data_IF_298575517172
#
_entry.id   IF_298575517172
#
_cell.length_a   1.000
_cell.length_b   1.000
_cell.length_c   1.000
_cell.angle_alpha   90.00
_cell.angle_beta   90.00
_cell.angle_gamma   90.00
#
_symmetry.space_group_name_H-M   'P 1'
#
loop_
_entity.id
_entity.type
_entity.pdbx_description
1 polymer ?
#
# COMPACT_ATOMS: atom_id res chain seq x y z
N UNK A 1 15.21 13.32 18.27
CA UNK A 1 16.33 13.38 17.63
C UNK A 1 14.66 12.37 16.26
N UNK A 2 15.16 13.33 15.06
CA UNK A 2 13.46 12.40 13.99
C UNK A 2 14.66 11.67 13.63
N UNK A 3 14.61 10.23 13.15
CA UNK A 3 15.03 9.60 12.51
C UNK A 3 14.50 9.11 11.33
N UNK A 4 13.54 9.32 10.41
CA UNK A 4 12.68 9.19 9.41
C UNK A 4 11.83 10.18 9.32
N UNK A 5 11.66 11.15 8.29
CA UNK A 5 10.56 11.48 7.73
C UNK A 5 10.03 11.37 6.49
N UNK A 6 8.66 11.46 6.10
CA UNK A 6 8.51 11.48 4.43
C UNK A 6 7.54 12.04 4.16
N UNK A 7 7.39 13.12 3.15
CA UNK A 7 6.06 13.58 2.71
C UNK A 7 4.92 12.81 1.62
N UNK A 8 3.75 12.65 1.68
CA UNK A 8 2.31 11.55 1.22
C UNK A 8 2.03 13.05 0.33
N UNK A 9 1.80 12.30 -0.92
CA UNK A 9 0.43 13.52 -1.34
C UNK A 9 -0.87 13.21 -0.81
N UNK A 10 -1.57 14.05 -1.10
CA UNK A 10 -3.14 14.47 -0.78
C UNK A 10 -4.04 13.11 -0.90
N UNK A 11 -4.01 12.61 -0.04
CA UNK A 11 -5.16 11.16 -0.20
C UNK A 11 -6.91 12.20 -0.28
N UNK A 12 -7.23 12.63 -1.41
CA UNK A 12 -8.55 12.97 -0.65
C UNK A 12 -10.22 11.99 -0.20
N UNK A 13 -11.02 12.63 0.32
CA UNK A 13 -11.65 11.80 1.14
C UNK A 13 -12.31 11.08 -0.11
N UNK A 14 -13.11 9.62 0.47
CA UNK A 14 -13.21 8.41 -0.62
C UNK A 14 -13.81 7.12 0.76
N UNK A 15 -14.63 6.52 -0.55
CA UNK A 15 -15.70 5.18 0.49
C UNK A 15 -15.05 4.31 0.29
N UNK A 16 -13.92 4.19 -0.65
CA UNK A 16 -13.42 2.39 -0.40
C UNK A 16 -11.76 3.27 -0.99
N UNK A 17 -11.14 2.58 -0.45
CA UNK A 17 -9.76 2.39 -1.23
C UNK A 17 -8.67 1.26 -0.82
N UNK A 18 -7.71 1.03 -1.81
CA UNK A 18 -7.10 -0.13 -1.83
C UNK A 18 -5.64 0.41 -1.89
N UNK A 19 -4.81 -0.47 -0.68
CA UNK A 19 -3.38 -0.47 -0.43
C UNK A 19 -2.86 -1.60 -0.93
N UNK A 20 -1.59 -1.60 -1.74
CA UNK A 20 -0.09 -3.05 -1.22
C UNK A 20 0.12 -2.82 0.02
N UNK A 21 0.31 -4.11 0.12
CA UNK A 21 0.53 -4.05 2.04
C UNK A 21 1.32 -5.84 1.56
N UNK A 22 2.69 -5.62 2.34
CA UNK A 22 3.64 -6.26 2.38
C UNK A 22 3.94 -7.13 3.91
N UNK A 23 4.49 -8.32 4.17
CA UNK A 23 5.16 -8.26 5.53
C UNK A 23 6.52 -9.56 5.01
N UNK A 24 7.22 -9.50 5.66
CA UNK A 24 8.51 -9.65 5.10
C UNK A 24 9.82 -10.11 6.28
N UNK A 25 10.12 -11.05 6.71
CA UNK A 25 11.37 -11.37 7.37
C UNK A 25 10.93 -11.27 9.15
N UNK A 26 11.69 -11.36 9.73
CA UNK A 26 11.11 -11.02 11.46
C UNK A 26 11.18 -9.59 11.87
N UNK A 27 10.10 -9.32 12.27
CA UNK A 27 9.36 -8.03 12.69
C UNK A 27 10.49 -7.23 13.60
N UNK A 28 10.95 -6.31 13.52
CA UNK A 28 11.89 -5.60 14.41
C UNK A 28 13.21 -5.80 14.23
N UNK A 29 13.36 -6.77 12.96
CA UNK A 29 14.92 -7.10 12.52
C UNK A 29 15.34 -6.60 11.25
N UNK A 30 16.91 -6.23 10.93
CA UNK A 30 17.42 -5.74 10.24
C UNK A 30 16.62 -6.42 8.61
N UNK A 31 16.19 -5.74 7.16
CA UNK A 31 15.60 -6.65 6.18
C UNK A 31 14.28 -6.55 6.54
N UNK A 32 13.69 -6.84 7.78
CA UNK A 32 12.05 -6.74 7.76
C UNK A 32 11.53 -5.36 6.98
N UNK A 33 10.27 -6.11 6.37
CA UNK A 33 9.62 -5.15 5.71
C UNK A 33 8.03 -5.67 6.32
N UNK A 34 7.25 -4.12 6.84
CA UNK A 34 5.44 -4.73 7.38
C UNK A 34 5.30 -2.96 6.56
N UNK A 35 3.90 -3.22 5.89
CA UNK A 35 2.70 -2.11 6.06
C UNK A 35 2.26 -1.57 7.00
N UNK A 36 2.40 -0.13 7.54
CA UNK A 36 1.93 0.61 8.09
C UNK A 36 0.48 0.93 7.23
N UNK A 37 -1.02 1.23 8.27
CA UNK A 37 -1.91 1.53 7.22
C UNK A 37 -2.43 2.95 8.51
N UNK A 38 -2.68 4.23 7.79
CA UNK A 38 -3.31 5.39 8.85
C UNK A 38 -4.78 5.58 8.03
N UNK A 39 -5.73 5.87 8.44
CA UNK A 39 -6.88 5.93 8.27
C UNK A 39 -7.61 7.18 8.99
N UNK A 40 -8.14 8.21 8.38
CA UNK A 40 -8.63 9.54 9.13
C UNK A 40 -9.91 9.57 8.62
N UNK A 41 -11.15 9.73 9.65
CA UNK A 41 -12.64 9.95 9.65
C UNK A 41 -12.28 11.32 9.76
N UNK A 42 -12.58 12.41 8.42
CA UNK A 42 -13.01 13.72 8.57
C UNK A 42 -14.57 14.12 8.66
N UNK A 43 -15.69 13.26 9.20
CA UNK A 43 -17.16 12.98 9.62
C UNK A 43 -16.96 13.99 11.05
N UNK A 44 -18.15 13.96 11.45
CA UNK A 44 -18.59 14.51 12.78
C UNK A 44 -19.27 13.48 13.10
N UNK A 45 -19.20 12.25 12.88
CA UNK A 45 -20.06 10.77 12.99
C UNK A 45 -19.03 9.70 12.93
N UNK A 46 -18.39 8.75 14.19
CA UNK A 46 -17.89 8.06 13.38
C UNK A 46 -18.38 6.79 12.49
N UNK A 47 -17.13 6.87 11.90
CA UNK A 47 -17.19 6.10 10.45
C UNK A 47 -16.85 4.44 10.79
N UNK A 48 -17.97 3.74 10.34
CA UNK A 48 -17.47 1.85 10.36
C UNK A 48 -16.78 1.22 9.06
N UNK A 49 -15.93 0.62 9.10
CA UNK A 49 -14.79 0.28 8.68
C UNK A 49 -15.00 -1.06 8.52
N UNK A 50 -14.90 -1.36 7.24
CA UNK A 50 -14.77 -3.25 6.52
C UNK A 50 -13.52 -3.17 6.03
N UNK A 51 -12.83 -3.83 6.64
CA UNK A 51 -11.17 -4.17 5.83
C UNK A 51 -10.95 -5.74 5.07
N UNK A 52 -10.55 -5.88 3.99
CA UNK A 52 -10.58 -7.10 3.29
C UNK A 52 -9.58 -7.30 2.93
N UNK A 53 -9.14 -9.04 2.97
CA UNK A 53 -7.39 -8.65 2.50
C UNK A 53 -7.22 -9.88 1.37
N UNK A 54 -6.70 -10.00 0.44
CA UNK A 54 -6.83 -10.22 -0.77
C UNK A 54 -5.05 -10.88 -0.94
N UNK A 55 -4.44 -11.88 -1.29
CA UNK A 55 -3.17 -11.99 -1.73
C UNK A 55 -3.18 -11.67 -3.49
N UNK A 56 -1.97 -11.97 -3.77
CA UNK A 56 -1.60 -11.45 -4.99
C UNK A 56 -2.55 -12.39 -5.82
N UNK A 57 -2.99 -13.04 -5.71
CA UNK A 57 -4.24 -13.87 -6.77
C UNK A 57 -5.33 -13.45 -6.96
N UNK A 58 -5.81 -12.31 -5.55
CA UNK A 58 -6.98 -11.90 -5.61
C UNK A 58 -7.60 -12.96 -5.08
N UNK A 59 -7.46 -13.91 -3.98
CA UNK A 59 -7.85 -15.18 -2.99
C UNK A 59 -8.22 -14.34 -1.43
N UNK A 60 -8.93 -14.15 -0.91
CA UNK A 60 -9.18 -13.59 0.16
C UNK A 60 -7.86 -14.94 1.40
N UNK A 61 -7.31 -13.25 2.48
CA UNK A 61 -6.01 -14.39 2.83
C UNK A 61 -6.85 -14.14 4.48
N UNK A 62 -7.82 -13.55 4.40
CA UNK A 62 -8.56 -13.63 6.12
C UNK A 62 -9.75 -13.00 5.43
N UNK A 63 -10.58 -13.97 6.98
CA UNK A 63 -12.05 -12.86 6.93
C UNK A 63 -12.25 -11.43 7.36
N UNK A 64 -13.27 -10.90 6.33
CA UNK A 64 -13.61 -9.48 6.53
C UNK A 64 -13.18 -9.23 8.19
N UNK A 65 -12.51 -7.79 8.50
CA UNK A 65 -12.80 -6.96 10.01
C UNK A 65 -13.25 -5.92 9.98
N UNK A 66 -13.91 -5.61 10.94
CA UNK A 66 -14.95 -4.61 10.80
C UNK A 66 -13.96 -4.06 12.16
N UNK A 67 -13.81 -2.47 12.03
CA UNK A 67 -13.17 -1.42 12.83
C UNK A 67 -14.04 0.10 12.98
N UNK A 68 -13.92 0.78 14.01
CA UNK A 68 -14.48 2.43 13.67
C UNK A 68 -13.34 3.08 14.08
N UNK A 69 -13.65 4.31 13.20
CA UNK A 69 -12.78 5.23 13.66
C UNK A 69 -13.85 6.41 13.82
N UNK A 70 -13.33 7.11 15.11
CA UNK A 70 -14.50 7.85 15.77
C UNK A 70 -14.42 9.42 14.92
N UNK A 71 -15.60 10.00 15.17
CA UNK A 71 -16.04 11.59 14.77
C UNK A 71 -14.90 12.27 14.53
N UNK A 72 -14.25 12.87 13.61
CA UNK A 72 -13.00 13.68 13.31
C UNK A 72 -11.49 13.13 13.93
N UNK A 73 -11.59 11.32 14.27
CA UNK A 73 -10.66 10.49 14.73
C UNK A 73 -9.91 10.08 13.53
N UNK A 74 -8.36 9.57 13.98
CA UNK A 74 -7.64 9.01 12.69
C UNK A 74 -7.15 7.46 14.21
N UNK A 75 -6.86 6.01 13.09
CA UNK A 75 -6.23 5.35 13.59
C UNK A 75 -4.84 5.02 12.89
N UNK A 76 -3.80 4.31 13.54
CA UNK A 76 -2.80 4.09 12.56
C UNK A 76 -2.23 2.78 13.35
N UNK A 77 -2.00 1.99 12.24
CA UNK A 77 -1.58 0.64 12.45
C UNK A 77 -0.81 -0.34 11.80
N UNK A 78 0.34 -1.25 12.05
CA UNK A 78 0.35 -1.70 11.34
C UNK A 78 -0.45 -3.30 10.58
N UNK A 79 -0.21 -3.82 9.29
CA UNK A 79 -1.38 -4.72 9.02
C UNK A 79 -1.77 -5.99 10.19
N UNK A 80 -0.22 -6.60 10.73
CA UNK A 80 -0.43 -7.92 11.49
C UNK A 80 -1.55 -7.01 13.00
N UNK A 81 -1.01 -5.87 13.35
CA UNK A 81 -1.47 -5.08 14.69
C UNK A 81 -3.21 -5.38 14.35
N UNK A 82 -3.77 -5.02 13.11
CA UNK A 82 -5.35 -5.41 13.11
C UNK A 82 -5.50 -7.30 13.29
N UNK A 83 -6.85 -6.71 14.55
CA UNK A 83 -6.78 -8.26 14.91
C UNK A 83 -7.58 -9.29 14.40
N UNK A 84 -7.83 -9.12 13.22
CA UNK A 84 -8.39 -9.91 12.07
C UNK A 84 -7.45 -10.43 11.15
N UNK A 85 -6.23 -9.86 11.19
CA UNK A 85 -4.84 -9.93 10.18
C UNK A 85 -3.95 -10.51 11.14
N UNK A 86 -3.57 -10.54 12.16
CA UNK A 86 -2.86 -10.89 13.23
C UNK A 86 -2.28 -12.70 12.89
N UNK A 87 -3.13 -13.56 12.52
CA UNK A 87 -3.04 -14.70 11.92
C UNK A 87 -2.08 -14.78 10.49
N UNK A 88 -2.31 -13.82 9.92
CA UNK A 88 -1.62 -13.79 8.32
C UNK A 88 -0.38 -14.04 8.28
N UNK A 89 0.16 -15.59 8.22
CA UNK A 89 1.79 -15.68 7.75
C UNK A 89 2.98 -14.78 7.20
N UNK A 90 3.59 -14.38 7.53
CA UNK A 90 4.99 -14.01 6.69
C UNK A 90 5.55 -15.08 5.67
N UNK A 91 5.99 -15.14 4.76
CA UNK A 91 5.89 -13.71 3.56
C UNK A 91 4.65 -13.52 3.28
N UNK A 92 4.12 -12.33 2.82
CA UNK A 92 2.84 -12.43 2.97
C UNK A 92 2.89 -10.99 1.77
N UNK A 93 2.21 -10.70 0.89
CA UNK A 93 2.17 -9.66 0.05
C UNK A 93 0.67 -9.61 -1.28
N UNK A 94 -0.07 -8.74 -0.77
CA UNK A 94 -1.22 -8.63 -1.46
C UNK A 94 -1.78 -7.05 -1.78
N UNK A 95 -3.24 -7.20 -1.11
CA UNK A 95 -4.06 -5.81 -0.61
C UNK A 95 -5.02 -6.13 -0.24
N UNK A 96 -4.72 -4.84 0.53
CA UNK A 96 -5.86 -4.10 1.55
C UNK A 96 -6.69 -3.62 1.23
N UNK A 97 -8.38 -3.98 1.40
CA UNK A 97 -9.06 -2.96 0.82
C UNK A 97 -9.64 -2.62 2.22
N UNK A 98 -10.14 -1.50 1.89
CA UNK A 98 -10.86 -0.43 3.39
C UNK A 98 -12.18 -0.02 2.77
N UNK A 99 -13.03 -0.17 3.28
CA UNK A 99 -14.30 0.54 2.86
C UNK A 99 -15.51 0.60 4.03
N UNK A 100 -16.12 2.29 3.67
CA UNK A 100 -17.01 2.90 4.52
C UNK A 100 -18.49 3.01 3.90
N UNK A 101 -19.31 2.97 4.97
CA UNK A 101 -20.37 3.34 4.18
C UNK A 101 -20.91 4.96 4.98
N UNK A 102 -19.70 5.69 5.64
CA UNK A 102 -19.83 6.98 5.85
C UNK A 102 -20.20 7.76 4.87
N UNK A 103 -21.04 9.05 5.15
CA UNK A 103 -21.32 9.85 4.11
C UNK A 103 -20.11 11.23 3.91
N UNK A 104 -19.28 11.34 5.19
CA UNK A 104 -18.26 12.41 5.04
C UNK A 104 -16.93 11.46 3.96
N UNK A 105 -17.09 9.92 4.17
CA UNK A 105 -15.30 9.04 3.22
C UNK A 105 -14.64 9.27 4.02
N UNK A 106 -13.64 8.57 4.00
CA UNK A 106 -12.60 8.14 4.71
C UNK A 106 -11.12 9.06 3.63
N UNK A 107 -10.31 9.47 4.57
CA UNK A 107 -8.46 9.69 4.14
C UNK A 107 -7.04 8.31 4.59
N UNK A 108 -7.22 7.69 3.66
CA UNK A 108 -5.98 6.64 3.47
C UNK A 108 -4.94 7.05 3.23
N UNK A 109 -4.02 6.29 3.66
CA UNK A 109 -2.30 6.21 3.53
C UNK A 109 -1.96 4.90 3.56
N UNK A 110 -1.07 4.40 3.17
CA UNK A 110 -0.18 3.03 3.18
C UNK A 110 1.20 3.67 3.60
N UNK A 111 1.90 2.94 4.38
CA UNK A 111 3.49 3.20 4.73
C UNK A 111 4.15 2.00 4.39
N UNK A 112 4.89 1.85 4.00
CA UNK A 112 6.76 1.02 4.27
C UNK A 112 7.59 1.38 4.80
N UNK A 113 7.22 0.61 6.18
CA UNK A 113 8.41 0.40 7.20
C UNK A 113 9.59 -0.83 6.98
N UNK A 114 10.62 -0.24 7.63
CA UNK A 114 11.76 -1.12 7.43
C UNK A 114 12.77 -0.95 8.67
N UNK A 115 13.62 -1.83 8.51
CA UNK A 115 14.57 -1.68 9.85
C UNK A 115 15.77 -2.07 8.80
N UNK A 116 16.97 -0.76 8.75
CA UNK A 116 18.02 -0.98 8.41
C UNK A 116 19.31 -1.34 9.16
N UNK A 117 20.37 -2.33 8.60
CA UNK A 117 21.48 -3.02 9.05
C UNK A 117 21.77 -2.44 11.02
N UNK A 118 21.71 -0.95 10.81
CA UNK A 118 21.95 0.07 12.55
C UNK A 118 20.55 -0.10 13.30
N UNK A 119 19.78 -0.61 12.81
CA UNK A 119 18.38 -0.89 13.72
C UNK A 119 17.46 0.34 13.84
N UNK A 120 17.40 1.33 12.79
CA UNK A 120 16.80 2.42 12.90
C UNK A 120 15.82 1.67 12.14
N UNK A 121 14.16 2.53 12.61
CA UNK A 121 12.62 2.32 11.24
C UNK A 121 13.00 3.29 10.84
N UNK A 122 12.99 2.87 9.33
CA UNK A 122 12.56 3.70 8.27
C UNK A 122 11.44 3.92 7.89
N UNK A 123 10.34 4.59 6.92
CA UNK A 123 9.38 4.86 6.52
C UNK A 123 9.07 5.72 4.83
N UNK A 124 8.61 4.69 4.39
CA UNK A 124 8.33 5.38 2.84
C UNK A 124 6.72 6.25 2.90
N UNK A 125 5.71 6.46 2.50
CA UNK A 125 4.89 6.64 1.85
C UNK A 125 4.73 6.03 0.66
N UNK A 126 3.40 4.86 0.62
CA UNK A 126 2.82 3.96 -0.31
C UNK A 126 1.56 4.93 -0.99
N UNK A 127 1.20 4.82 -1.93
CA UNK A 127 -0.32 5.50 -2.44
C UNK A 127 -1.23 4.72 -2.35
N UNK A 128 -2.01 5.19 -1.58
CA UNK A 128 -3.72 4.25 -1.75
C UNK A 128 -4.46 5.26 -2.95
N UNK A 129 -5.24 3.58 -3.11
CA UNK A 129 -6.12 3.85 -4.65
C UNK A 129 -7.64 4.17 -4.35
N UNK A 130 -8.29 5.64 -4.06
CA UNK A 130 -9.51 5.55 -4.11
C UNK A 130 -10.36 5.39 -5.12
N UNK A 131 -11.33 4.26 -4.67
CA UNK A 131 -12.22 3.68 -5.75
C UNK A 131 -13.18 4.85 -6.00
N UNK A 132 -13.32 5.58 -5.38
CA UNK A 132 -14.65 6.42 -5.76
C UNK A 132 -13.63 7.21 -7.07
N UNK A 133 -12.78 7.59 -7.50
CA UNK A 133 -12.06 8.21 -8.01
C UNK A 133 -12.14 7.13 -9.63
N UNK A 134 -12.78 7.86 -10.81
CA UNK A 134 -12.66 6.94 -11.98
C UNK A 134 -11.33 6.36 -12.34
N UNK A 135 -10.40 5.39 -12.41
CA UNK A 135 -9.50 5.61 -13.34
C UNK A 135 -8.68 6.02 -14.20
N UNK A 136 -8.11 7.30 -14.40
CA UNK A 136 -7.43 7.83 -15.90
C UNK A 136 -6.59 6.46 -16.43
N UNK A 137 -7.37 6.20 -17.74
CA UNK A 137 -6.39 5.86 -18.63
C UNK A 137 -5.03 6.17 -19.50
N UNK A 138 -4.38 7.26 -18.71
CA UNK A 138 -3.42 7.60 -19.46
C UNK A 138 -2.43 7.36 -18.95
N UNK A 139 -1.02 7.55 -19.60
CA UNK A 139 0.34 6.71 -19.58
C UNK A 139 0.96 7.46 -18.29
N UNK A 140 1.16 6.64 -17.51
CA UNK A 140 2.17 6.97 -16.30
C UNK A 140 3.89 6.97 -16.70
N UNK A 141 4.08 8.75 -16.37
CA UNK A 141 5.85 7.94 -16.60
C UNK A 141 6.70 8.19 -15.17
N UNK A 142 7.27 7.33 -15.07
CA UNK A 142 8.08 7.30 -13.85
C UNK A 142 9.76 7.24 -14.01
N UNK A 143 10.03 8.61 -13.99
CA UNK A 143 11.49 9.13 -15.06
C UNK A 143 12.75 8.75 -14.07
N UNK A 144 12.36 8.06 -13.44
CA UNK A 144 13.62 6.99 -13.16
C UNK A 144 13.28 5.56 -12.17
N UNK A 145 13.98 4.71 -12.52
CA UNK A 145 13.87 3.14 -12.28
C UNK A 145 15.55 2.43 -11.81
N UNK A 146 15.83 1.76 -11.36
CA UNK A 146 16.82 1.15 -10.52
C UNK A 146 16.95 -0.64 -10.78
N UNK A 147 17.92 -0.94 -11.86
CA UNK A 147 18.12 -2.41 -11.40
C UNK A 147 19.32 -2.48 -11.57
N UNK A 148 19.99 -3.09 -10.61
CA UNK A 148 21.66 -3.58 -10.35
C UNK A 148 21.95 -2.62 -9.11
N UNK A 149 23.11 -3.16 -8.68
CA UNK A 149 24.03 -2.67 -7.30
C UNK A 149 23.13 -2.70 -6.32
N UNK A 150 22.60 -4.09 -6.34
CA UNK A 150 21.81 -3.97 -4.91
C UNK A 150 20.70 -3.53 -4.59
N UNK A 151 20.10 -2.80 -6.07
CA UNK A 151 18.20 -2.03 -6.01
C UNK A 151 17.47 -2.60 -6.81
N UNK A 152 16.47 -2.77 -6.54
CA UNK A 152 15.41 -3.32 -7.72
C UNK A 152 14.10 -2.48 -8.01
N UNK A 153 13.45 -2.35 -8.81
CA UNK A 153 12.59 -1.70 -8.95
C UNK A 153 11.30 -2.65 -9.33
N UNK A 154 10.00 -2.41 -8.32
CA UNK A 154 8.56 -3.24 -8.85
C UNK A 154 7.85 -2.74 -8.65
N UNK A 155 6.94 -2.81 -10.44
CA UNK A 155 5.76 -2.02 -10.47
C UNK A 155 4.91 -3.44 -10.12
N UNK A 156 3.99 -2.89 -9.10
CA UNK A 156 2.46 -3.59 -8.68
C UNK A 156 1.31 -3.03 -9.19
N UNK A 157 0.33 -3.78 -10.24
CA UNK A 157 -0.71 -3.35 -10.62
C UNK A 157 -1.64 -3.93 -10.05
N UNK A 158 -2.54 -2.90 -9.49
CA UNK A 158 -3.66 -3.42 -8.75
C UNK A 158 -4.71 -3.42 -9.62
N UNK A 159 -5.77 -4.12 -9.62
CA UNK A 159 -6.82 -3.98 -10.57
C UNK A 159 -7.70 -5.10 -10.91
N UNK A 160 -8.62 -5.54 -11.14
CA UNK A 160 -9.73 -6.38 -11.79
C UNK A 160 -9.22 -7.58 -12.63
N UNK A 161 -9.81 -8.77 -12.76
CA UNK A 161 -9.30 -9.64 -14.01
C UNK A 161 -9.20 -9.10 -15.34
N UNK A 162 -9.44 -8.22 -15.76
CA UNK A 162 -9.87 -7.50 -17.12
C UNK A 162 -8.40 -6.45 -17.23
N UNK A 163 -8.08 -6.18 -15.72
CA UNK A 163 -6.94 -4.93 -15.88
C UNK A 163 -5.60 -5.47 -16.45
N UNK A 164 -5.29 -4.76 -17.41
CA UNK A 164 -3.60 -4.82 -18.06
C UNK A 164 -2.99 -3.43 -18.49
N UNK A 165 -1.86 -3.46 -18.42
CA UNK A 165 -0.88 -2.70 -19.11
C UNK A 165 0.30 -2.90 -19.96
N UNK A 166 0.94 -2.20 -20.69
CA UNK A 166 2.09 -2.18 -20.59
C UNK A 166 3.30 -1.76 -20.47
N UNK A 167 4.19 -1.82 -20.51
CA UNK A 167 5.71 -1.23 -19.54
C UNK A 167 6.60 -1.34 -20.73
N UNK A 168 6.73 0.25 -21.05
CA UNK A 168 7.90 0.54 -21.84
C UNK A 168 9.55 1.18 -21.24
N UNK A 169 9.94 0.66 -21.60
CA UNK A 169 11.52 1.05 -20.80
C UNK A 169 12.07 1.57 -21.69
N UNK A 170 12.83 2.96 -21.35
CA UNK A 170 13.71 4.03 -22.55
C UNK A 170 14.76 4.59 -21.84
N UNK A 171 15.74 4.40 -22.07
CA UNK A 171 17.38 5.17 -21.83
C UNK A 171 17.28 6.86 -21.92
N UNK A 172 17.94 7.00 -21.16
CA UNK A 172 18.23 8.62 -21.07
C UNK A 172 18.24 8.92 -22.43
N UNK A 173 19.03 8.30 -23.78
CA UNK A 173 19.30 8.55 -25.20
C UNK A 173 17.84 8.16 -26.03
N UNK A 174 16.80 8.39 -25.17
CA UNK A 174 15.14 8.22 -25.93
C UNK A 174 15.30 6.67 -26.21
N UNK A 175 16.48 5.57 -26.46
CA UNK A 175 16.34 3.93 -27.23
C UNK A 175 15.60 3.65 -25.91
N UNK A 176 14.91 2.45 -26.43
CA UNK A 176 14.37 1.31 -25.74
C UNK A 176 15.36 0.68 -25.27
N UNK A 177 15.25 0.18 -23.90
CA UNK A 177 16.08 -0.59 -22.93
C UNK A 177 15.42 -1.73 -22.72
N UNK A 178 15.73 -2.63 -22.80
CA UNK A 178 15.81 -4.01 -23.12
C UNK A 178 15.42 -4.81 -21.67
N UNK A 179 14.60 -4.52 -21.08
CA UNK A 179 14.70 -5.20 -19.25
C UNK A 179 13.37 -6.40 -19.62
N UNK A 180 13.80 -6.99 -18.48
CA UNK A 180 13.04 -8.13 -18.93
C UNK A 180 12.13 -8.17 -17.32
N UNK A 181 10.95 -8.72 -17.26
CA UNK A 181 9.98 -8.45 -15.93
C UNK A 181 9.90 -9.66 -15.65
N UNK A 182 10.65 -9.80 -14.67
CA UNK A 182 10.14 -11.18 -13.39
C UNK A 182 9.03 -11.05 -13.21
N UNK A 183 7.81 -11.74 -12.48
CA UNK A 183 6.72 -11.80 -11.59
C UNK A 183 7.67 -11.95 -10.39
N UNK A 184 6.38 -11.53 -9.41
CA UNK A 184 6.88 -11.82 -7.78
C UNK A 184 7.05 -13.23 -7.66
N UNK A 185 7.38 -13.65 -7.25
CA UNK A 185 8.10 -15.16 -6.28
C UNK A 185 6.77 -15.68 -5.67
#
# INVERSE_FOLDING_TARGET
MTVTQTGVAQTGTGHAFRVFVEALGTFGQPGSIRTGIAIANPGISAANLTLELTDTRGVSAAPPFSATVEARGQIALFLHEIPGFKNVAAPFQGVLRVSTDSRAGLSLIGLRGRYNERHEFLIASMPSINEDVQPANSEKVFPHIVNGAGYTTQFILIGDASSAGQLRFISQSGQPLPLTLTPLP
#
